data_IF_961918061183
#
_entry.id   IF_961918061183
#
_cell.length_a   1.000
_cell.length_b   1.000
_cell.length_c   1.000
_cell.angle_alpha   90.00
_cell.angle_beta   90.00
_cell.angle_gamma   90.00
#
_symmetry.space_group_name_H-M   'P 1'
#
loop_
_entity.id
_entity.type
_entity.pdbx_description
1 polymer ?
#
# COMPACT_ATOMS: atom_id res chain seq x y z
N UNK A 1 9.92 -11.97 -20.00
CA UNK A 1 10.40 -11.00 -20.23
C UNK A 1 10.66 -10.27 -19.62
N UNK A 2 11.93 -9.09 -20.08
CA UNK A 2 13.25 -8.22 -19.61
C UNK A 2 12.74 -6.75 -18.93
N UNK A 3 12.68 -6.83 -17.42
CA UNK A 3 12.56 -5.36 -16.75
C UNK A 3 13.00 -4.08 -17.54
N UNK A 4 12.57 -3.11 -18.54
CA UNK A 4 12.94 -2.32 -18.98
C UNK A 4 13.17 -0.88 -17.91
N UNK A 5 14.41 -0.31 -18.19
CA UNK A 5 13.53 1.36 -17.16
C UNK A 5 12.63 1.80 -17.18
N UNK A 6 11.97 1.86 -18.05
CA UNK A 6 10.82 2.89 -18.38
C UNK A 6 9.88 2.24 -17.35
N UNK A 7 9.46 0.36 -17.61
CA UNK A 7 8.61 -0.34 -17.37
C UNK A 7 8.58 -0.26 -15.77
N UNK A 8 10.45 -0.31 -15.22
CA UNK A 8 10.37 -0.79 -13.71
C UNK A 8 10.36 1.31 -12.75
N UNK A 9 10.22 2.28 -14.17
CA UNK A 9 10.03 3.22 -13.02
C UNK A 9 8.25 3.55 -13.29
N UNK A 10 7.86 3.17 -14.13
CA UNK A 10 6.09 3.06 -14.40
C UNK A 10 5.86 2.31 -12.90
N UNK A 11 6.24 1.04 -12.95
CA UNK A 11 5.76 0.12 -11.61
C UNK A 11 5.88 0.61 -10.39
N UNK A 12 7.00 1.45 -10.07
CA UNK A 12 7.33 2.23 -9.03
C UNK A 12 6.01 3.58 -8.68
N UNK A 13 6.27 4.42 -9.64
CA UNK A 13 4.83 4.90 -9.70
C UNK A 13 3.61 4.41 -9.20
N UNK A 14 3.05 3.07 -9.90
CA UNK A 14 2.06 2.85 -9.52
C UNK A 14 2.08 1.99 -8.33
N UNK A 15 3.42 1.55 -7.58
CA UNK A 15 3.18 1.46 -6.46
C UNK A 15 3.06 2.63 -4.97
N UNK A 16 3.43 3.54 -5.33
CA UNK A 16 3.11 4.56 -4.82
C UNK A 16 1.78 5.09 -5.09
N UNK A 17 1.49 5.44 -5.95
CA UNK A 17 -0.29 5.32 -6.09
C UNK A 17 -1.33 4.15 -5.14
N UNK A 18 -0.72 3.27 -5.75
CA UNK A 18 -1.21 1.62 -4.26
C UNK A 18 -1.47 2.21 -3.27
N UNK A 19 -0.24 2.82 -2.62
CA UNK A 19 -0.21 2.94 -1.25
C UNK A 19 -0.67 4.13 -0.96
N UNK A 20 -1.05 5.01 -1.58
CA UNK A 20 -1.78 6.26 -1.26
C UNK A 20 -3.77 6.06 -1.45
N UNK A 21 -3.75 4.87 -2.38
CA UNK A 21 -4.98 4.47 -1.70
C UNK A 21 -5.30 3.61 -0.67
N UNK A 22 -4.57 2.77 -0.07
CA UNK A 22 -4.41 1.97 0.44
C UNK A 22 -4.81 3.01 1.91
N UNK A 23 -3.86 4.37 1.98
CA UNK A 23 -3.87 5.05 3.24
C UNK A 23 -5.19 6.00 3.40
N UNK A 24 -5.97 6.10 2.15
CA UNK A 24 -7.43 7.16 1.54
C UNK A 24 -8.12 5.97 2.33
N UNK A 25 -7.85 4.47 2.23
CA UNK A 25 -8.60 3.19 2.94
C UNK A 25 -8.82 3.18 4.41
N UNK A 26 -7.61 3.36 5.04
CA UNK A 26 -6.66 3.46 6.35
C UNK A 26 -7.45 4.35 7.41
N UNK A 27 -7.67 5.79 6.88
CA UNK A 27 -7.92 7.08 7.14
C UNK A 27 -9.95 6.78 7.21
N UNK A 28 -10.67 6.06 6.38
CA UNK A 28 -11.88 5.64 6.24
C UNK A 28 -12.38 4.71 7.34
N UNK A 29 -11.31 3.46 7.54
CA UNK A 29 -11.24 3.15 8.73
C UNK A 29 -11.27 3.33 9.57
N UNK A 30 -10.04 4.54 9.68
CA UNK A 30 -10.03 5.04 11.41
C UNK A 30 -11.20 6.27 11.79
N UNK A 31 -11.70 6.33 10.70
CA UNK A 31 -13.36 7.09 10.78
C UNK A 31 -13.91 6.55 11.06
N UNK A 32 -14.39 4.89 10.73
CA UNK A 32 -15.19 4.34 11.24
C UNK A 32 -15.16 4.15 12.25
N UNK A 33 -13.99 3.26 13.23
CA UNK A 33 -13.03 2.92 14.31
C UNK A 33 -13.87 3.96 15.38
N UNK A 34 -13.46 5.15 15.07
CA UNK A 34 -14.09 5.98 15.92
C UNK A 34 -15.58 6.98 16.48
N UNK A 35 -16.40 6.38 14.91
CA UNK A 35 -17.35 6.76 15.03
C UNK A 35 -18.22 5.58 16.40
N UNK A 36 -18.97 6.33 16.96
CA UNK A 36 -19.49 5.61 18.41
C UNK A 36 -20.88 5.21 17.94
N UNK A 37 -21.41 5.16 16.84
CA UNK A 37 -22.64 5.21 16.48
C UNK A 37 -22.49 3.18 15.55
N UNK A 38 -21.29 2.84 15.50
CA UNK A 38 -20.69 1.72 15.06
C UNK A 38 -20.72 1.13 16.33
N UNK A 39 -21.20 -0.69 16.59
CA UNK A 39 -20.86 -1.54 17.47
C UNK A 39 -19.77 -1.54 17.38
N UNK A 40 -19.09 -2.24 18.97
CA UNK A 40 -17.82 -2.37 19.41
C UNK A 40 -16.88 -3.35 18.82
N UNK A 41 -17.49 -4.73 17.80
CA UNK A 41 -16.96 -5.16 17.07
C UNK A 41 -16.28 -4.57 15.58
N UNK A 42 -17.75 -4.01 15.13
CA UNK A 42 -17.48 -3.21 14.07
C UNK A 42 -16.33 -2.03 14.42
N UNK A 43 -16.08 -1.25 15.17
CA UNK A 43 -15.14 -0.43 15.19
C UNK A 43 -13.43 -1.13 15.65
N UNK A 44 -13.63 -2.08 16.15
CA UNK A 44 -12.60 -3.00 16.49
C UNK A 44 -11.70 -3.59 15.21
N UNK A 45 -12.69 -4.33 13.94
CA UNK A 45 -12.91 -4.76 12.99
C UNK A 45 -12.01 -3.63 12.14
N UNK A 46 -12.82 -2.39 11.69
CA UNK A 46 -12.26 -1.68 11.08
C UNK A 46 -10.58 -0.91 11.38
N UNK A 47 -10.97 -0.54 12.61
CA UNK A 47 -9.18 -0.55 13.15
C UNK A 47 -7.93 -1.36 12.70
N UNK A 48 -8.82 -2.41 12.80
CA UNK A 48 -7.32 -3.60 12.53
C UNK A 48 -7.25 -3.37 10.91
N UNK A 49 -8.25 -3.41 10.31
CA UNK A 49 -8.00 -3.56 8.83
C UNK A 49 -7.29 -1.94 8.17
N UNK A 50 -7.60 -0.93 8.72
CA UNK A 50 -6.97 0.20 9.04
C UNK A 50 -5.14 0.60 9.26
N UNK A 51 -4.79 -0.42 10.20
CA UNK A 51 -3.57 -1.02 10.17
C UNK A 51 -2.79 -1.46 9.49
N UNK A 52 -3.80 -2.79 8.96
CA UNK A 52 -3.17 -3.67 7.76
C UNK A 52 -3.02 -2.69 5.93
N UNK A 53 -3.73 -1.94 6.36
CA UNK A 53 -3.47 -0.92 5.03
C UNK A 53 -2.48 -0.04 5.19
N UNK A 54 -2.35 0.37 5.89
CA UNK A 54 -1.29 1.27 6.96
C UNK A 54 0.38 -0.04 6.37
N UNK A 55 0.21 -0.76 6.88
CA UNK A 55 1.03 -1.83 6.66
C UNK A 55 1.82 -1.90 5.04
N UNK A 56 0.44 -2.12 4.30
CA UNK A 56 0.46 -2.71 2.70
C UNK A 56 1.57 -1.22 2.17
N UNK A 57 0.70 -0.38 2.81
CA UNK A 57 1.34 1.29 2.02
C UNK A 57 2.76 1.46 2.23
N UNK A 58 3.18 1.20 3.37
CA UNK A 58 4.21 0.84 3.66
C UNK A 58 5.25 0.16 3.30
N UNK A 59 5.08 -0.91 2.40
CA UNK A 59 5.53 -2.00 2.35
C UNK A 59 5.72 -1.53 0.67
N UNK A 60 4.87 -0.88 0.13
CA UNK A 60 4.48 -0.59 -1.26
C UNK A 60 5.49 0.42 -1.64
N UNK A 61 5.65 1.73 -0.89
CA UNK A 61 6.16 2.57 -0.89
C UNK A 61 7.55 2.02 -0.37
N UNK A 62 8.14 1.35 -0.20
CA UNK A 62 9.44 0.54 0.61
C UNK A 62 10.10 -0.43 -1.03
N UNK A 63 9.16 -0.76 -1.48
CA UNK A 63 9.51 -1.29 -2.91
C UNK A 63 9.40 -0.46 -3.71
N UNK A 64 8.86 0.88 -4.10
CA UNK A 64 8.85 1.70 -4.95
C UNK A 64 10.29 2.49 -4.90
N UNK A 65 10.53 2.72 -3.92
CA UNK A 65 12.07 3.17 -3.21
C UNK A 65 13.10 2.37 -4.10
N UNK A 66 13.25 1.44 -2.93
CA UNK A 66 14.01 0.22 -4.01
C UNK A 66 14.38 0.38 -5.56
N UNK A 67 12.87 0.20 -6.00
CA UNK A 67 13.23 -0.11 -7.59
C UNK A 67 13.84 1.05 -7.93
N UNK A 68 13.45 2.55 -7.82
CA UNK A 68 13.95 3.74 -7.94
C UNK A 68 15.30 3.64 -7.94
N UNK A 69 16.09 3.21 -6.86
CA UNK A 69 17.65 3.04 -6.13
C UNK A 69 18.38 1.94 -6.99
N UNK A 70 17.70 1.07 -8.27
CA UNK A 70 17.66 0.63 -9.06
C UNK A 70 18.07 -1.02 -8.50
N UNK A 71 16.95 -1.58 -7.98
CA UNK A 71 16.69 -3.04 -7.76
C UNK A 71 15.76 -3.16 -8.84
N UNK A 72 16.50 -4.91 -8.98
CA UNK A 72 15.42 -4.88 -10.46
C UNK A 72 14.21 -5.87 -9.79
N UNK A 73 12.55 -5.40 -10.63
CA UNK A 73 11.42 -5.51 -9.65
C UNK A 73 11.44 -7.41 -9.42
N UNK A 74 12.25 -7.56 -10.13
CA UNK A 74 12.02 -9.70 -9.80
C UNK A 74 12.66 -10.14 -8.76
N UNK A 75 13.35 -9.12 -8.55
CA UNK A 75 14.07 -9.40 -7.05
C UNK A 75 13.45 -9.48 -5.92
N UNK A 76 12.23 -8.80 -6.02
CA UNK A 76 10.92 -8.23 -4.84
C UNK A 76 9.91 -9.55 -5.34
N UNK A 77 9.75 -9.99 -6.35
CA UNK A 77 8.87 -10.79 -6.47
C UNK A 77 8.01 -10.28 -7.75
N UNK A 78 8.09 -9.23 -8.41
CA UNK A 78 7.14 -8.61 -9.46
C UNK A 78 7.79 -9.06 -10.78
N UNK A 79 6.41 -9.88 -11.35
CA UNK A 79 6.43 -10.75 -12.84
C UNK A 79 6.06 -9.30 -13.84
N UNK A 80 6.65 -8.99 -14.92
CA UNK A 80 6.76 -7.78 -16.19
C UNK A 80 5.35 -8.59 -17.28
#
# INVERSE_FOLDING_TARGET
MRWTRSKATDLAAALDRGAADKLVGAADGDSRASDPSNDALTRRQTAAAARILRGQARDMRADAAAIRDGVNPSELGYID
#
